data_IF_230905787264
#
_entry.id   IF_230905787264
#
_cell.length_a   1.000
_cell.length_b   1.000
_cell.length_c   1.000
_cell.angle_alpha   90.00
_cell.angle_beta   90.00
_cell.angle_gamma   90.00
#
_symmetry.space_group_name_H-M   'P 1'
#
loop_
_entity.id
_entity.type
_entity.pdbx_description
1 polymer ?
#
# COMPACT_ATOMS: atom_id res chain seq x y z
N UNK A 1 -31.19 24.63 -34.64
CA UNK A 1 -30.05 23.64 -34.35
C UNK A 1 -29.15 23.23 -35.88
N UNK A 2 -28.04 24.08 -36.14
CA UNK A 2 -27.44 23.59 -36.98
C UNK A 2 -26.79 22.74 -36.98
N UNK A 3 -26.27 21.57 -37.95
CA UNK A 3 -25.51 20.85 -38.11
C UNK A 3 -23.75 21.48 -38.76
N UNK A 4 -22.54 21.20 -37.43
CA UNK A 4 -21.70 21.63 -37.58
C UNK A 4 -20.53 21.39 -38.76
N UNK A 5 -20.67 22.02 -40.00
CA UNK A 5 -19.81 21.51 -41.04
C UNK A 5 -18.32 21.93 -41.22
N UNK A 6 -17.76 22.42 -40.32
CA UNK A 6 -16.75 22.77 -40.03
C UNK A 6 -15.56 22.54 -39.15
N UNK A 7 -14.88 21.55 -39.73
CA UNK A 7 -13.51 20.71 -38.88
C UNK A 7 -13.01 21.46 -37.63
N UNK A 8 -12.99 22.76 -37.71
CA UNK A 8 -12.50 23.66 -36.31
C UNK A 8 -13.65 23.32 -35.39
N UNK A 9 -14.26 23.46 -35.68
CA UNK A 9 -15.50 23.25 -35.05
C UNK A 9 -15.94 21.59 -33.74
N UNK A 10 -14.87 20.43 -34.02
CA UNK A 10 -14.31 19.51 -33.54
C UNK A 10 -13.23 19.09 -32.43
N UNK A 11 -12.62 20.42 -32.48
CA UNK A 11 -11.97 20.54 -31.18
C UNK A 11 -12.07 21.23 -29.91
N UNK A 12 -13.51 22.36 -30.24
CA UNK A 12 -14.01 22.56 -29.32
C UNK A 12 -15.23 21.71 -28.23
N UNK A 13 -15.06 20.33 -29.05
CA UNK A 13 -16.05 19.52 -28.28
C UNK A 13 -14.44 18.51 -27.21
N UNK A 14 -13.70 18.65 -27.04
CA UNK A 14 -11.98 17.73 -26.48
C UNK A 14 -12.56 18.28 -25.29
N UNK A 15 -13.61 19.25 -24.16
CA UNK A 15 -13.45 19.53 -23.09
C UNK A 15 -14.42 18.79 -22.77
N UNK A 16 -14.62 17.71 -23.03
CA UNK A 16 -15.25 16.75 -21.61
C UNK A 16 -14.20 15.67 -21.38
N UNK A 17 -14.40 15.49 -19.87
CA UNK A 17 -14.25 14.21 -19.37
C UNK A 17 -12.34 13.72 -19.35
N UNK A 18 -11.41 15.05 -18.44
CA UNK A 18 -10.72 14.81 -17.43
C UNK A 18 -11.79 14.87 -16.48
N UNK A 19 -12.24 13.65 -16.01
CA UNK A 19 -12.57 13.21 -14.75
C UNK A 19 -11.84 12.48 -14.08
N UNK A 20 -10.82 13.73 -13.35
CA UNK A 20 -10.05 13.10 -12.42
C UNK A 20 -10.43 13.18 -10.97
N UNK A 21 -11.32 12.35 -10.89
CA UNK A 21 -12.33 12.03 -9.74
C UNK A 21 -11.19 12.00 -8.49
N UNK A 22 -11.13 13.23 -7.49
CA UNK A 22 -10.89 12.72 -6.08
C UNK A 22 -9.74 12.46 -5.80
N UNK A 23 -8.47 12.98 -6.22
CA UNK A 23 -7.20 13.05 -5.13
C UNK A 23 -7.35 13.96 -3.84
N UNK A 24 -8.39 13.18 -2.80
CA UNK A 24 -8.09 13.95 -1.91
C UNK A 24 -7.04 14.37 -1.16
N UNK A 25 -7.10 15.60 -0.58
CA UNK A 25 -6.00 16.00 0.19
C UNK A 25 -6.12 15.42 1.49
N UNK A 26 -5.93 14.26 1.91
CA UNK A 26 -5.47 13.63 3.20
C UNK A 26 -3.97 13.19 3.21
N UNK A 27 -3.18 14.56 3.21
CA UNK A 27 -2.20 14.56 3.87
C UNK A 27 -2.49 13.60 4.92
N UNK A 28 -1.58 12.03 5.42
CA UNK A 28 -1.55 11.92 6.55
C UNK A 28 -0.93 12.22 7.48
N UNK A 29 -1.42 13.22 8.39
CA UNK A 29 -0.69 14.33 9.37
C UNK A 29 -0.37 13.40 10.65
N UNK A 30 1.14 13.65 10.50
CA UNK A 30 1.68 13.40 11.68
C UNK A 30 0.83 13.10 12.96
N UNK A 31 -0.24 13.01 13.51
CA UNK A 31 -0.88 13.10 14.64
C UNK A 31 0.19 13.23 15.61
N UNK A 32 1.00 13.49 16.53
CA UNK A 32 1.52 13.43 17.61
C UNK A 32 2.29 11.80 17.96
N UNK A 33 3.31 11.97 17.37
CA UNK A 33 4.31 10.48 18.09
C UNK A 33 4.06 11.18 19.48
N UNK A 34 3.57 9.97 20.20
CA UNK A 34 3.76 10.13 21.37
C UNK A 34 4.59 8.53 22.06
N UNK A 35 5.74 9.49 22.67
CA UNK A 35 7.11 9.03 23.10
C UNK A 35 6.92 7.45 23.36
N UNK A 36 7.91 6.43 23.00
CA UNK A 36 8.19 5.14 22.62
C UNK A 36 7.31 4.50 23.87
N UNK A 37 6.17 3.81 23.88
CA UNK A 37 5.95 2.79 25.08
C UNK A 37 7.06 1.74 24.87
N UNK A 38 7.92 1.29 26.42
CA UNK A 38 8.63 0.70 26.73
C UNK A 38 8.37 -0.54 27.62
N UNK A 39 7.60 -1.50 26.32
CA UNK A 39 7.05 -2.82 26.91
C UNK A 39 8.03 -3.67 26.79
N UNK A 40 8.57 -4.52 27.71
CA UNK A 40 9.29 -5.53 27.55
C UNK A 40 8.45 -6.74 28.28
N UNK A 41 7.77 -7.40 27.35
CA UNK A 41 6.97 -8.62 27.90
C UNK A 41 7.81 -9.64 26.72
N UNK A 42 8.35 -10.91 27.59
CA UNK A 42 8.72 -11.82 26.71
C UNK A 42 7.65 -12.93 26.50
N UNK A 43 7.92 -12.82 24.59
CA UNK A 43 6.55 -13.76 24.05
C UNK A 43 7.45 -14.80 23.15
N UNK A 44 6.47 -15.74 23.45
CA UNK A 44 7.47 -16.86 22.45
C UNK A 44 7.47 -16.89 20.94
N UNK A 45 8.46 -17.44 20.73
CA UNK A 45 9.28 -16.57 19.64
C UNK A 45 8.67 -17.13 18.06
N UNK A 46 8.23 -18.63 18.34
CA UNK A 46 7.60 -18.72 17.11
C UNK A 46 6.36 -17.96 16.09
N UNK A 47 5.34 -18.07 17.41
CA UNK A 47 4.37 -16.83 16.74
C UNK A 47 4.38 -15.52 16.88
N UNK A 48 5.77 -15.29 17.58
CA UNK A 48 6.16 -13.39 18.06
C UNK A 48 6.23 -13.11 16.80
N UNK A 49 6.54 -13.87 15.31
CA UNK A 49 6.88 -13.95 13.71
C UNK A 49 5.56 -13.58 13.32
N UNK A 50 4.69 -12.65 13.39
CA UNK A 50 3.42 -12.47 12.86
C UNK A 50 3.43 -11.82 11.42
N UNK A 51 2.30 -11.92 10.79
CA UNK A 51 2.10 -11.92 9.12
C UNK A 51 2.34 -10.11 9.23
N UNK A 52 2.40 -9.41 10.11
CA UNK A 52 2.63 -8.17 9.57
C UNK A 52 3.83 -7.61 9.52
N UNK A 53 4.73 -8.61 10.53
CA UNK A 53 6.32 -8.68 10.76
C UNK A 53 6.91 -9.05 9.51
N UNK A 54 6.18 -9.84 9.17
CA UNK A 54 7.07 -10.52 7.79
C UNK A 54 6.63 -9.79 6.49
N UNK A 55 5.63 -8.97 6.60
CA UNK A 55 5.34 -8.02 5.38
C UNK A 55 6.12 -6.95 5.95
N UNK A 56 6.79 -6.12 6.56
CA UNK A 56 7.66 -5.09 7.29
C UNK A 56 8.71 -5.34 6.49
N UNK A 57 9.31 -6.82 6.90
CA UNK A 57 10.68 -6.88 6.37
C UNK A 57 10.21 -6.74 5.05
N UNK A 58 9.81 -7.50 4.24
CA UNK A 58 9.96 -7.54 3.15
C UNK A 58 9.79 -6.48 2.24
N UNK A 59 8.81 -5.78 2.97
CA UNK A 59 8.42 -4.18 2.77
C UNK A 59 9.95 -3.82 2.66
N UNK A 60 10.57 -3.96 3.62
CA UNK A 60 12.05 -3.16 3.73
C UNK A 60 13.07 -3.76 2.87
N UNK A 61 12.76 -5.07 1.96
CA UNK A 61 13.30 -5.43 1.30
C UNK A 61 13.16 -5.27 -0.28
N UNK A 62 12.41 -4.27 -0.83
CA UNK A 62 11.63 -4.01 -1.86
C UNK A 62 10.92 -5.01 -2.12
N UNK A 63 10.13 -5.98 -1.47
CA UNK A 63 9.34 -6.69 -2.07
C UNK A 63 7.37 -6.44 -2.22
N UNK A 64 7.56 -6.35 -3.66
CA UNK A 64 5.77 -5.35 -3.82
C UNK A 64 4.87 -6.50 -3.58
N UNK A 65 5.08 -7.24 -3.84
CA UNK A 65 3.86 -8.63 -3.86
C UNK A 65 4.33 -10.30 -2.93
N UNK A 66 3.36 -9.94 -2.07
CA UNK A 66 3.87 -11.50 -1.02
C UNK A 66 2.74 -12.30 -1.56
N UNK A 67 3.01 -13.89 -2.14
CA UNK A 67 1.67 -14.97 -1.87
C UNK A 67 1.70 -15.14 -0.40
N UNK A 68 0.43 -15.56 -0.11
CA UNK A 68 0.06 -16.37 0.90
C UNK A 68 1.19 -17.56 1.89
N UNK A 69 1.19 -17.93 1.20
CA UNK A 69 2.66 -19.77 1.46
C UNK A 69 3.78 -18.93 2.08
N UNK A 70 4.17 -17.85 1.65
CA UNK A 70 5.13 -16.96 2.15
C UNK A 70 5.30 -17.16 3.72
N UNK A 71 4.44 -16.81 4.24
CA UNK A 71 4.24 -16.48 5.58
C UNK A 71 4.95 -17.51 6.67
N UNK A 72 4.39 -19.18 6.16
CA UNK A 72 4.83 -20.07 7.25
C UNK A 72 6.11 -20.47 6.47
N UNK A 73 6.39 -20.46 5.17
CA UNK A 73 7.52 -21.03 5.04
C UNK A 73 9.11 -19.89 5.38
N UNK A 74 8.59 -18.47 5.46
CA UNK A 74 9.39 -17.74 6.22
C UNK A 74 9.80 -18.27 7.76
N UNK A 75 8.68 -18.92 8.90
CA UNK A 75 8.83 -19.31 9.83
C UNK A 75 9.85 -20.29 9.85
N UNK A 76 9.50 -21.22 8.98
CA UNK A 76 10.51 -22.67 9.19
C UNK A 76 11.79 -21.99 8.62
N UNK A 77 11.83 -21.68 7.80
CA UNK A 77 13.62 -20.94 7.52
C UNK A 77 14.13 -19.80 8.83
N UNK A 78 13.62 -19.37 9.70
CA UNK A 78 13.59 -18.55 10.63
C UNK A 78 13.96 -19.17 12.19
N UNK A 79 13.04 -20.19 11.70
CA UNK A 79 13.11 -21.73 12.81
C UNK A 79 14.60 -21.92 13.27
N UNK A 80 14.75 -22.61 11.98
CA UNK A 80 16.03 -23.12 11.29
C UNK A 80 15.30 -24.49 11.01
N UNK A 81 14.43 -25.01 11.09
CA UNK A 81 13.85 -25.92 11.03
C UNK A 81 13.54 -26.26 9.02
N UNK A 82 14.52 -27.94 8.71
CA UNK A 82 14.22 -28.16 7.54
C UNK A 82 12.88 -27.83 6.83
#
# INVERSE_FOLDING_TARGET
MKEPTDVTELTKVSKTHLKMTGRGKGGKGLGKGGAKRHRKVLRDNIQGITKPAIRRLARRGGVKRISGLIYEETRGVLEGVP
#
